data_IF_340490948662
#
_entry.id   IF_340490948662
#
_cell.length_a   1.000
_cell.length_b   1.000
_cell.length_c   1.000
_cell.angle_alpha   90.00
_cell.angle_beta   90.00
_cell.angle_gamma   90.00
#
_symmetry.space_group_name_H-M   'P 1'
#
loop_
_entity.id
_entity.type
_entity.pdbx_description
1 polymer ?
#
# COMPACT_ATOMS: atom_id res chain seq x y z
N UNK A 1 34.71 39.16 62.13
CA UNK A 1 34.88 39.17 60.69
C UNK A 1 34.27 38.02 60.23
N UNK A 2 32.92 38.04 60.91
CA UNK A 2 31.63 38.13 59.39
C UNK A 2 31.95 37.57 58.18
N UNK A 3 30.83 36.62 58.17
CA UNK A 3 28.91 36.56 58.04
C UNK A 3 29.22 36.41 56.30
N UNK A 4 28.54 35.58 55.81
CA UNK A 4 28.02 35.50 54.52
C UNK A 4 26.68 34.68 54.47
N UNK A 5 25.25 35.00 55.06
CA UNK A 5 24.46 34.25 54.48
C UNK A 5 23.96 33.83 53.45
N UNK A 6 22.90 32.61 53.01
CA UNK A 6 22.87 32.52 51.91
C UNK A 6 21.61 33.28 50.83
N UNK A 7 21.40 31.97 49.81
CA UNK A 7 20.64 33.07 48.72
C UNK A 7 19.42 31.38 48.04
N UNK A 8 18.77 31.53 48.49
CA UNK A 8 17.02 30.98 48.38
C UNK A 8 16.76 30.72 46.38
N UNK A 9 16.75 29.70 46.04
CA UNK A 9 15.77 29.34 45.44
C UNK A 9 14.45 28.00 45.40
N UNK A 10 13.34 28.49 45.79
CA UNK A 10 12.28 27.74 46.65
C UNK A 10 12.08 26.20 46.52
N UNK A 11 11.30 25.42 47.49
CA UNK A 11 10.64 24.62 47.70
C UNK A 11 9.37 24.23 47.42
N UNK A 12 8.74 23.29 46.72
CA UNK A 12 7.36 23.03 46.45
C UNK A 12 6.42 24.10 46.21
N UNK A 13 5.55 22.77 44.94
CA UNK A 13 4.03 23.29 44.80
C UNK A 13 3.69 21.73 44.71
N UNK A 14 3.45 21.46 45.47
CA UNK A 14 2.66 19.88 44.84
C UNK A 14 1.28 19.93 44.17
N UNK A 15 1.04 19.38 43.18
CA UNK A 15 -0.46 19.53 42.93
C UNK A 15 -0.45 18.13 41.59
N UNK A 16 -0.16 16.66 42.09
CA UNK A 16 -1.50 15.99 42.96
C UNK A 16 -2.83 15.75 41.71
N UNK A 17 -2.32 14.75 41.37
CA UNK A 17 -3.49 13.57 40.36
C UNK A 17 -2.57 12.35 41.19
N UNK A 18 -3.03 11.15 41.88
CA UNK A 18 -3.01 10.21 41.47
C UNK A 18 -3.92 9.58 40.64
N UNK A 19 -3.54 9.20 39.82
CA UNK A 19 -5.04 8.58 39.03
C UNK A 19 -4.74 7.09 39.22
N UNK A 20 -5.00 6.41 39.77
CA UNK A 20 -4.99 5.06 39.75
C UNK A 20 -6.11 4.47 39.40
N UNK A 21 -6.22 3.83 38.20
CA UNK A 21 -6.58 3.97 37.33
C UNK A 21 -7.43 2.51 37.89
N UNK A 22 -7.46 2.28 38.94
CA UNK A 22 -8.32 0.25 39.12
C UNK A 22 -9.88 0.70 39.34
N UNK A 23 -10.43 0.96 37.97
CA UNK A 23 -12.52 0.34 38.33
C UNK A 23 -12.42 0.35 36.49
N UNK A 24 -13.14 -1.00 35.91
CA UNK A 24 -13.64 -1.19 34.99
C UNK A 24 -15.23 0.21 35.19
N UNK A 25 -15.42 0.64 34.14
CA UNK A 25 -16.61 1.24 33.64
C UNK A 25 -16.57 0.41 32.72
N UNK A 26 -17.98 -0.49 32.92
CA UNK A 26 -19.03 -0.88 31.47
C UNK A 26 -19.58 0.56 30.80
N UNK A 27 -19.46 1.47 29.61
CA UNK A 27 -20.41 1.48 29.30
C UNK A 27 -19.82 3.26 28.51
N UNK A 28 -18.88 3.43 28.29
CA UNK A 28 -18.45 4.29 27.05
C UNK A 28 -17.53 4.13 26.26
N UNK A 29 -18.33 3.45 24.85
CA UNK A 29 -17.19 3.32 24.00
C UNK A 29 -16.18 4.51 24.04
N UNK A 30 -14.93 4.68 24.29
CA UNK A 30 -14.26 5.57 24.15
C UNK A 30 -13.77 5.65 22.41
N UNK A 31 -14.45 6.91 21.68
CA UNK A 31 -14.34 7.17 20.63
C UNK A 31 -12.63 7.44 20.11
N UNK A 32 -12.01 6.07 19.68
CA UNK A 32 -10.95 6.23 19.37
C UNK A 32 -10.62 7.13 18.23
N UNK A 33 -10.20 8.25 18.34
CA UNK A 33 -10.12 9.36 17.20
C UNK A 33 -8.24 9.10 16.60
N UNK A 34 -7.69 8.76 17.08
CA UNK A 34 -6.56 8.41 16.23
C UNK A 34 -6.65 6.52 16.41
N UNK A 35 -5.58 5.94 15.05
CA UNK A 35 -5.01 4.60 15.06
C UNK A 35 -4.09 4.68 15.11
N UNK A 36 -2.93 4.54 15.72
CA UNK A 36 -1.64 4.61 15.80
C UNK A 36 -1.11 3.99 14.74
N UNK A 37 0.09 4.31 13.79
CA UNK A 37 0.69 3.35 12.78
C UNK A 37 1.60 2.51 13.10
N UNK A 38 1.98 2.92 14.51
CA UNK A 38 3.01 1.32 14.85
C UNK A 38 1.91 1.03 16.50
N UNK A 39 1.48 0.03 16.43
CA UNK A 39 0.85 -0.32 17.81
C UNK A 39 1.49 -0.75 18.76
N UNK A 40 2.00 -0.56 19.97
CA UNK A 40 2.48 -0.52 21.15
C UNK A 40 2.79 -2.39 21.70
N UNK A 41 2.05 -3.13 20.98
CA UNK A 41 1.27 -4.28 21.11
C UNK A 41 2.81 -5.22 20.41
N UNK A 42 2.59 -4.18 19.26
CA UNK A 42 3.98 -5.18 17.93
C UNK A 42 5.42 -4.41 18.47
N UNK A 43 5.76 -3.50 19.43
CA UNK A 43 6.85 -3.24 20.02
C UNK A 43 7.44 -4.50 21.18
N UNK A 44 8.63 -5.08 21.11
CA UNK A 44 8.95 -5.44 21.73
C UNK A 44 9.81 -4.79 23.16
N UNK A 45 10.84 -3.90 23.29
CA UNK A 45 10.64 -2.91 24.33
C UNK A 45 11.20 -1.59 23.37
N UNK A 46 10.72 -0.59 24.64
CA UNK A 46 11.22 0.94 24.53
C UNK A 46 12.14 1.41 25.17
N UNK A 47 13.29 0.72 25.74
CA UNK A 47 13.99 1.05 26.83
C UNK A 47 15.14 2.68 26.41
N UNK A 48 14.73 3.50 26.97
CA UNK A 48 15.67 4.41 26.60
C UNK A 48 15.00 5.21 25.16
N UNK A 49 13.44 5.14 24.85
CA UNK A 49 13.23 5.97 23.94
C UNK A 49 11.86 6.61 24.24
N UNK A 50 11.20 7.94 24.21
CA UNK A 50 10.34 8.81 24.26
C UNK A 50 9.75 8.91 22.80
N UNK A 51 8.24 7.92 22.85
CA UNK A 51 7.34 8.25 21.70
C UNK A 51 6.38 9.44 21.61
N UNK A 52 6.89 10.19 20.73
CA UNK A 52 5.62 11.49 19.90
C UNK A 52 5.31 11.07 18.72
N UNK A 53 3.82 10.63 19.11
CA UNK A 53 2.47 10.86 18.13
C UNK A 53 2.62 12.42 17.39
N UNK A 54 3.40 12.08 16.30
CA UNK A 54 2.87 13.46 15.09
C UNK A 54 2.02 13.52 14.56
N UNK A 55 0.54 14.15 14.44
CA UNK A 55 -0.20 14.10 13.36
C UNK A 55 0.39 14.40 12.01
N UNK A 56 0.04 13.14 11.11
CA UNK A 56 0.28 13.56 9.58
C UNK A 56 -0.02 14.50 9.05
N UNK A 57 0.55 15.95 8.40
CA UNK A 57 0.03 16.79 7.48
C UNK A 57 0.16 16.23 5.92
N UNK A 58 -1.12 16.29 5.44
CA UNK A 58 -1.64 16.21 4.03
C UNK A 58 -0.50 16.94 3.58
N UNK A 59 0.08 16.25 2.14
CA UNK A 59 0.85 16.93 1.59
C UNK A 59 0.15 18.05 0.41
N UNK A 60 0.47 19.52 0.08
CA UNK A 60 -0.61 20.27 -0.55
C UNK A 60 -0.64 20.05 -1.76
N UNK A 61 -0.50 18.93 -2.50
CA UNK A 61 -0.63 18.34 -3.78
C UNK A 61 -1.19 17.08 -3.37
N UNK A 62 -1.98 16.67 -2.22
CA UNK A 62 -2.61 15.61 -2.05
C UNK A 62 -3.82 15.73 -3.18
N UNK A 63 -4.46 14.55 -3.70
CA UNK A 63 -3.64 13.70 -3.89
C UNK A 63 -2.48 13.78 -5.09
N UNK A 64 -1.57 12.89 -4.59
CA UNK A 64 -0.37 13.61 -6.12
C UNK A 64 -0.62 12.83 -7.30
N UNK A 65 -1.53 11.35 -7.52
CA UNK A 65 -2.08 11.15 -8.73
C UNK A 65 -3.45 11.45 -8.98
N UNK A 66 -4.45 11.97 -9.38
CA UNK A 66 -5.80 12.11 -9.01
C UNK A 66 -6.55 10.76 -9.77
N UNK A 67 -5.93 10.05 -10.27
CA UNK A 67 -6.62 8.75 -10.62
C UNK A 67 -6.22 7.84 -9.95
N UNK A 68 -5.93 7.39 -8.74
CA UNK A 68 -5.01 6.46 -8.47
C UNK A 68 -5.74 6.14 -6.87
N UNK A 69 -6.94 4.98 -6.80
CA UNK A 69 -7.19 4.47 -6.35
C UNK A 69 -6.86 4.01 -5.20
N UNK A 70 -5.60 3.22 -5.69
CA UNK A 70 -4.91 2.67 -4.52
C UNK A 70 -3.46 2.57 -4.93
N UNK A 71 -2.28 2.76 -4.28
CA UNK A 71 -1.21 2.49 -4.78
C UNK A 71 -0.80 1.10 -4.33
N UNK A 72 -0.28 -0.23 -5.11
CA UNK A 72 -0.48 -1.71 -4.51
C UNK A 72 1.40 -1.20 -4.06
N UNK A 73 2.28 -1.58 -5.05
CA UNK A 73 3.59 -1.55 -4.82
C UNK A 73 4.02 -0.25 -5.43
N UNK A 74 5.16 0.02 -4.50
CA UNK A 74 6.25 1.05 -5.17
C UNK A 74 7.66 0.45 -4.37
N UNK A 75 8.34 0.39 -5.41
CA UNK A 75 9.95 0.01 -5.35
C UNK A 75 10.71 0.84 -5.90
N UNK A 76 11.75 1.48 -5.10
CA UNK A 76 13.00 2.05 -6.02
C UNK A 76 13.87 0.73 -6.71
N UNK A 77 14.10 1.63 -8.22
CA UNK A 77 14.74 0.97 -9.02
C UNK A 77 16.44 1.19 -8.81
N UNK A 78 17.37 0.50 -9.44
CA UNK A 78 18.76 0.59 -9.43
C UNK A 78 19.34 2.28 -9.68
N UNK A 79 18.63 3.24 -10.16
CA UNK A 79 19.26 4.07 -10.56
C UNK A 79 18.51 5.32 -9.83
N UNK A 80 18.04 4.81 -8.54
CA UNK A 80 16.93 5.72 -7.39
C UNK A 80 15.88 5.53 -7.97
N UNK A 81 15.34 5.45 -9.18
CA UNK A 81 13.94 6.22 -9.82
C UNK A 81 13.13 5.05 -8.70
N UNK A 82 11.93 5.58 -7.66
CA UNK A 82 10.61 5.10 -7.11
C UNK A 82 9.71 4.83 -8.60
N UNK A 83 9.42 3.16 -8.25
CA UNK A 83 8.88 2.58 -9.50
C UNK A 83 7.52 2.31 -9.26
N UNK A 84 6.43 3.11 -9.41
CA UNK A 84 4.49 2.91 -8.60
C UNK A 84 3.75 2.10 -9.22
N UNK A 85 3.57 0.78 -9.00
CA UNK A 85 1.95 0.49 -10.06
C UNK A 85 1.23 0.36 -8.76
N UNK A 86 0.00 0.99 -9.60
CA UNK A 86 -1.18 1.85 -8.65
C UNK A 86 -2.30 1.10 -9.96
N UNK A 87 -3.80 0.95 -8.88
CA UNK A 87 -4.71 0.32 -9.63
C UNK A 87 -5.94 1.85 -9.52
N UNK A 88 -5.69 1.91 -10.66
CA UNK A 88 -7.22 3.10 -11.36
C UNK A 88 -8.67 2.88 -10.67
N UNK A 89 -9.22 3.31 -10.74
CA UNK A 89 -10.74 2.64 -10.80
C UNK A 89 -11.38 3.72 -11.43
N UNK A 90 -12.44 3.36 -12.68
CA UNK A 90 -13.54 4.21 -12.88
C UNK A 90 -14.57 3.75 -13.27
N UNK A 91 -16.23 4.12 -13.67
CA UNK A 91 -17.16 4.15 -13.70
C UNK A 91 -17.26 3.73 -14.93
N UNK A 92 -17.74 2.47 -15.20
CA UNK A 92 -17.72 2.08 -17.29
C UNK A 92 -18.64 2.35 -17.75
N UNK A 93 -18.48 3.01 -19.01
CA UNK A 93 -19.21 3.66 -19.76
C UNK A 93 -20.56 3.40 -19.87
N UNK A 94 -21.45 3.66 -19.91
CA UNK A 94 -22.84 3.13 -20.22
C UNK A 94 -23.89 2.09 -19.28
N UNK A 95 -22.66 1.73 -18.39
CA UNK A 95 -23.12 0.83 -17.08
C UNK A 95 -23.71 1.37 -15.95
N UNK A 96 -25.22 0.91 -15.62
CA UNK A 96 -26.04 1.75 -14.37
C UNK A 96 -25.77 1.10 -13.01
N UNK A 97 -25.34 0.08 -13.08
CA UNK A 97 -24.90 -0.60 -11.70
C UNK A 97 -23.68 0.20 -11.00
N UNK A 98 -22.99 -0.67 -9.74
CA UNK A 98 -22.06 -0.99 -8.79
C UNK A 98 -20.63 -1.00 -9.48
N UNK A 99 -20.65 -2.01 -10.39
CA UNK A 99 -19.75 -2.34 -11.46
C UNK A 99 -18.57 -1.18 -11.71
N UNK A 100 -17.19 -1.20 -11.00
CA UNK A 100 -16.04 -0.59 -11.77
C UNK A 100 -15.37 -1.79 -12.67
N UNK A 101 -14.43 -0.65 -13.00
CA UNK A 101 -13.37 -0.93 -14.58
C UNK A 101 -12.37 -1.00 -13.07
N UNK A 102 -11.49 -1.54 -13.27
CA UNK A 102 -9.85 -1.44 -12.67
C UNK A 102 -8.68 -1.72 -13.37
N UNK A 103 -7.88 -0.68 -13.69
CA UNK A 103 -6.89 -1.33 -14.03
C UNK A 103 -5.81 -0.61 -13.43
N UNK A 104 -4.20 -1.71 -13.69
CA UNK A 104 -3.16 -1.47 -13.24
C UNK A 104 -2.36 -0.87 -13.90
N UNK A 105 -1.45 -0.06 -13.44
CA UNK A 105 -0.95 1.53 -13.91
C UNK A 105 0.40 1.50 -13.71
N UNK A 106 0.98 2.37 -14.19
CA UNK A 106 2.71 2.47 -14.08
C UNK A 106 2.91 4.19 -13.94
N UNK A 107 3.98 4.26 -12.77
CA UNK A 107 4.32 5.43 -12.40
C UNK A 107 5.97 6.00 -12.10
N UNK A 108 6.58 6.64 -12.40
CA UNK A 108 7.73 6.94 -11.90
C UNK A 108 7.85 8.10 -10.99
N UNK A 109 9.28 7.92 -10.19
CA UNK A 109 9.09 9.42 -9.54
C UNK A 109 10.72 9.24 -8.60
N UNK A 110 11.35 10.67 -8.77
CA UNK A 110 12.60 10.65 -7.87
C UNK A 110 12.38 11.29 -6.70
N UNK A 111 11.31 11.72 -6.08
CA UNK A 111 11.16 12.07 -4.68
C UNK A 111 9.98 11.73 -4.47
N UNK A 112 8.94 10.53 -4.49
CA UNK A 112 7.87 10.05 -4.11
C UNK A 112 6.48 10.88 -4.10
N UNK A 113 6.82 12.19 -4.54
CA UNK A 113 5.78 13.19 -4.33
C UNK A 113 5.46 13.72 -5.95
N UNK A 114 5.94 13.89 -6.73
CA UNK A 114 6.17 13.73 -7.78
C UNK A 114 5.98 12.97 -9.02
N UNK A 115 5.00 12.76 -9.35
CA UNK A 115 4.94 11.46 -10.68
C UNK A 115 4.57 11.38 -11.39
N UNK A 116 5.91 11.20 -12.70
CA UNK A 116 5.44 10.98 -13.89
C UNK A 116 4.88 9.82 -14.30
N UNK A 117 3.52 9.88 -15.24
CA UNK A 117 2.78 8.74 -15.77
C UNK A 117 3.41 8.45 -17.70
N UNK A 118 4.42 7.95 -17.33
CA UNK A 118 4.64 7.97 -19.34
C UNK A 118 3.93 6.79 -20.31
N UNK A 119 3.92 7.61 -21.08
CA UNK A 119 2.73 7.20 -22.48
C UNK A 119 3.39 5.61 -22.78
N UNK A 120 2.71 4.57 -22.18
CA UNK A 120 3.83 3.17 -22.33
C UNK A 120 3.15 2.48 -23.84
N UNK A 121 2.04 2.59 -24.43
CA UNK A 121 1.54 2.45 -25.65
C UNK A 121 1.26 1.11 -25.71
N UNK A 122 1.44 0.36 -24.11
CA UNK A 122 0.90 -1.49 -24.48
C UNK A 122 0.16 -1.75 -24.52
N UNK A 123 -1.04 -0.87 -23.82
CA UNK A 123 -2.75 -1.11 -23.82
C UNK A 123 -3.56 -0.14 -24.60
N UNK A 124 -3.98 -0.61 -25.32
CA UNK A 124 -5.38 0.32 -25.97
C UNK A 124 -6.46 0.17 -25.01
N UNK A 125 -7.04 1.78 -24.47
CA UNK A 125 -7.80 2.00 -23.73
C UNK A 125 -7.98 3.49 -23.75
N UNK A 126 -9.64 3.33 -23.28
CA UNK A 126 -10.42 4.45 -24.04
C UNK A 126 -10.18 5.05 -25.59
N UNK A 127 -9.71 4.31 -26.37
CA UNK A 127 -9.51 4.53 -27.97
C UNK A 127 -8.23 5.11 -28.35
N UNK A 128 -7.34 4.95 -27.14
CA UNK A 128 -5.67 5.64 -27.46
C UNK A 128 -4.77 4.79 -26.89
N UNK A 129 -3.46 4.34 -27.28
CA UNK A 129 -2.36 3.60 -26.59
C UNK A 129 -1.64 4.90 -25.82
N UNK A 130 -1.87 6.34 -25.72
CA UNK A 130 -0.79 7.19 -25.32
C UNK A 130 -1.39 7.09 -23.62
N UNK A 131 -1.19 6.01 -23.19
CA UNK A 131 -1.50 5.58 -21.47
C UNK A 131 -0.57 4.77 -20.54
N UNK A 132 -0.27 5.06 -19.63
CA UNK A 132 0.33 4.31 -18.81
C UNK A 132 0.13 3.01 -18.22
N UNK A 133 -1.42 2.22 -19.04
CA UNK A 133 -1.84 1.06 -18.61
C UNK A 133 -1.06 -0.19 -18.91
N UNK A 134 -1.27 -1.35 -18.27
CA UNK A 134 -0.16 -2.56 -17.90
C UNK A 134 -1.32 -3.68 -18.39
N UNK A 135 -2.13 -3.89 -17.02
CA UNK A 135 -3.18 -4.44 -17.44
C UNK A 135 -4.75 -4.14 -17.04
N UNK A 136 -5.79 -4.48 -17.72
CA UNK A 136 -7.11 -4.40 -17.79
C UNK A 136 -7.88 -5.50 -17.61
N UNK A 137 -9.33 -5.64 -17.18
CA UNK A 137 -10.19 -6.44 -17.33
C UNK A 137 -9.91 -7.45 -18.47
N UNK A 138 -10.04 -8.89 -17.99
CA UNK A 138 -9.75 -10.40 -19.20
C UNK A 138 -8.53 -10.25 -19.99
N UNK A 139 -7.59 -9.68 -19.08
CA UNK A 139 -6.00 -9.52 -19.50
C UNK A 139 -5.58 -10.66 -19.80
N UNK A 140 -4.91 -11.11 -21.34
CA UNK A 140 -3.74 -12.52 -21.20
C UNK A 140 -2.92 -12.26 -21.41
N UNK A 141 -1.87 -12.81 -21.36
CA UNK A 141 -0.03 -12.75 -21.56
C UNK A 141 -0.36 -13.13 -23.33
N UNK A 142 1.15 -13.26 -23.29
CA UNK A 142 1.56 -13.06 -24.58
C UNK A 142 1.63 -14.80 -24.67
N UNK A 143 1.30 -15.76 -24.26
CA UNK A 143 0.86 -17.48 -24.76
C UNK A 143 -0.69 -17.60 -24.53
N UNK A 144 -1.28 -16.46 -24.58
CA UNK A 144 -3.00 -16.38 -24.33
C UNK A 144 -3.63 -17.04 -22.32
N UNK A 145 -2.69 -16.95 -21.95
CA UNK A 145 -3.33 -17.14 -20.33
C UNK A 145 -3.54 -15.85 -19.79
N UNK A 146 -4.62 -16.48 -18.94
CA UNK A 146 -5.07 -15.50 -18.32
C UNK A 146 -4.21 -15.27 -17.26
N UNK A 147 -4.84 -13.21 -17.54
CA UNK A 147 -4.01 -12.56 -15.91
C UNK A 147 -4.74 -11.76 -15.14
N UNK A 148 -5.80 -11.62 -15.90
CA UNK A 148 -7.23 -11.04 -14.64
C UNK A 148 -8.52 -11.45 -15.17
N UNK A 149 -9.55 -12.13 -14.39
CA UNK A 149 -10.95 -12.10 -14.22
C UNK A 149 -11.76 -11.25 -14.81
N UNK A 150 -12.85 -10.64 -14.73
CA UNK A 150 -13.83 -10.10 -15.19
C UNK A 150 -13.62 -8.95 -14.21
N UNK A 151 -13.82 -7.57 -14.54
CA UNK A 151 -13.54 -6.45 -13.67
C UNK A 151 -12.25 -6.06 -13.38
N UNK A 152 -11.21 -6.71 -13.95
CA UNK A 152 -9.78 -6.45 -14.01
C UNK A 152 -8.94 -7.01 -12.20
N UNK A 153 -8.09 -5.87 -12.06
CA UNK A 153 -7.22 -6.48 -10.24
C UNK A 153 -8.21 -5.55 -9.57
N UNK A 154 -8.39 -6.04 -8.64
CA UNK A 154 -9.28 -5.63 -7.04
C UNK A 154 -8.41 -4.73 -6.49
N UNK A 155 -8.84 -3.70 -5.83
CA UNK A 155 -7.50 -3.34 -4.86
C UNK A 155 -6.91 -4.10 -4.06
N UNK A 156 -5.48 -3.57 -3.34
CA UNK A 156 -4.88 -4.42 -2.61
C UNK A 156 -4.31 -6.06 -3.01
N UNK A 157 -4.19 -6.05 -4.14
CA UNK A 157 -3.87 -7.20 -5.22
C UNK A 157 -2.91 -7.15 -6.17
N UNK A 158 -1.99 -6.38 -5.97
CA UNK A 158 -0.29 -6.29 -7.13
C UNK A 158 0.38 -6.21 -5.91
N UNK A 159 0.94 -7.57 -5.24
CA UNK A 159 1.94 -7.35 -4.47
C UNK A 159 3.47 -7.68 -4.91
N UNK A 160 3.97 -6.86 -5.21
CA UNK A 160 5.86 -7.38 -6.02
C UNK A 160 7.28 -7.87 -4.62
N UNK A 161 7.49 -8.62 -5.30
CA UNK A 161 8.82 -8.96 -5.13
C UNK A 161 9.84 -8.70 -5.88
N UNK A 162 10.85 -7.73 -6.16
CA UNK A 162 12.27 -7.84 -7.00
C UNK A 162 13.51 -8.49 -6.21
N UNK A 163 13.54 -9.82 -7.15
CA UNK A 163 14.95 -10.68 -6.55
C UNK A 163 16.31 -9.81 -6.81
N UNK A 164 16.37 -8.93 -7.04
CA UNK A 164 17.44 -7.58 -6.66
C UNK A 164 17.22 -7.11 -5.99
N UNK A 165 16.85 -7.15 -4.74
CA UNK A 165 16.09 -6.47 -3.43
C UNK A 165 16.41 -7.86 -2.33
N UNK A 166 16.02 -8.94 -2.31
CA UNK A 166 16.39 -9.90 -1.75
C UNK A 166 16.41 -11.53 -2.30
N UNK A 167 16.81 -12.28 -1.21
CA UNK A 167 16.35 -13.49 -1.81
C UNK A 167 14.88 -13.72 -2.26
N UNK A 168 14.98 -14.44 -3.76
CA UNK A 168 13.50 -14.60 -4.49
C UNK A 168 13.58 -16.38 -5.18
N UNK A 169 14.20 -17.02 -4.63
CA UNK A 169 14.34 -18.80 -5.04
C UNK A 169 12.61 -19.01 -5.83
N UNK A 170 12.89 -19.95 -7.22
CA UNK A 170 11.81 -20.12 -7.74
C UNK A 170 11.24 -18.89 -8.80
N UNK A 171 11.78 -17.30 -8.72
CA UNK A 171 11.02 -16.59 -9.44
C UNK A 171 11.71 -16.75 -10.85
N UNK A 172 10.52 -16.25 -11.71
CA UNK A 172 10.82 -16.66 -13.30
C UNK A 172 10.92 -15.45 -14.05
N UNK A 173 11.05 -14.21 -13.81
CA UNK A 173 11.68 -12.86 -13.87
C UNK A 173 12.62 -11.98 -12.85
N UNK A 174 13.13 -10.97 -13.38
CA UNK A 174 13.18 -9.76 -11.96
C UNK A 174 11.90 -9.87 -11.55
N UNK A 175 10.65 -9.55 -11.20
CA UNK A 175 9.65 -8.75 -10.56
C UNK A 175 8.84 -10.26 -10.49
N UNK A 176 8.44 -10.75 -9.64
CA UNK A 176 7.39 -11.32 -9.17
C UNK A 176 6.17 -10.88 -8.70
N UNK A 177 4.83 -11.17 -8.93
CA UNK A 177 3.85 -10.73 -8.51
C UNK A 177 2.69 -11.14 -8.06
N UNK A 178 2.30 -11.31 -6.85
CA UNK A 178 0.81 -12.09 -6.39
C UNK A 178 -0.13 -11.16 -6.86
N UNK A 179 -1.52 -11.70 -7.51
CA UNK A 179 -2.63 -10.99 -8.06
C UNK A 179 -3.97 -11.64 -7.30
N UNK A 180 -4.76 -11.18 -7.75
CA UNK A 180 -6.12 -11.50 -7.86
C UNK A 180 -6.81 -12.06 -9.26
N UNK A 181 -7.13 -13.26 -9.10
CA UNK A 181 -7.55 -13.96 -10.68
C UNK A 181 -8.91 -14.54 -10.32
N UNK A 182 -9.77 -13.14 -10.24
CA UNK A 182 -11.16 -13.87 -9.98
C UNK A 182 -11.57 -13.78 -8.61
N UNK A 183 -12.05 -14.98 -7.92
CA UNK A 183 -11.96 -15.69 -6.31
C UNK A 183 -10.31 -16.35 -6.20
N UNK A 184 -9.31 -16.55 -7.46
CA UNK A 184 -8.60 -16.93 -6.64
C UNK A 184 -6.58 -16.24 -6.64
N UNK A 185 -6.26 -17.00 -6.04
CA UNK A 185 -4.73 -16.06 -6.18
C UNK A 185 -4.01 -16.37 -7.10
N UNK A 186 -3.29 -15.52 -8.12
CA UNK A 186 -2.30 -16.28 -9.06
C UNK A 186 -0.86 -15.22 -8.69
N UNK A 187 -0.23 -15.91 -9.42
CA UNK A 187 1.26 -15.45 -9.30
C UNK A 187 1.86 -14.95 -11.02
N UNK A 188 1.90 -13.68 -11.21
CA UNK A 188 2.46 -13.31 -12.72
C UNK A 188 4.23 -12.94 -12.29
N UNK A 189 5.05 -12.91 -13.60
CA UNK A 189 6.12 -12.60 -13.48
C UNK A 189 6.51 -11.01 -14.16
N UNK A 190 7.45 -10.49 -14.58
CA UNK A 190 8.35 -9.66 -15.66
C UNK A 190 9.59 -9.12 -15.42
N UNK A 191 10.40 -9.16 -16.42
CA UNK A 191 11.46 -8.75 -16.02
C UNK A 191 11.80 -7.15 -16.12
N UNK A 192 11.06 -6.50 -16.99
CA UNK A 192 10.94 -4.66 -17.05
C UNK A 192 10.23 -4.31 -15.85
N UNK A 193 8.98 -5.12 -15.38
CA UNK A 193 8.10 -4.51 -14.61
C UNK A 193 6.75 -3.99 -15.35
N UNK A 194 6.48 -3.96 -16.57
CA UNK A 194 5.52 -3.47 -17.49
C UNK A 194 5.18 -4.48 -18.15
N UNK A 195 5.40 -5.92 -18.42
CA UNK A 195 4.84 -6.85 -19.38
C UNK A 195 4.92 -8.06 -18.41
N UNK A 196 3.44 -8.02 -18.29
CA UNK A 196 3.56 -9.65 -17.19
C UNK A 196 3.16 -10.60 -17.56
N UNK A 197 3.33 -11.73 -17.33
CA UNK A 197 3.26 -13.46 -17.75
C UNK A 197 3.27 -14.17 -16.61
N UNK A 198 1.81 -14.29 -16.82
CA UNK A 198 0.89 -15.97 -15.38
C UNK A 198 2.10 -16.74 -15.31
N UNK A 199 1.92 -17.59 -14.42
CA UNK A 199 2.08 -19.03 -13.69
C UNK A 199 1.75 -19.86 -15.17
N UNK A 200 2.03 -20.68 -15.39
CA UNK A 200 1.24 -22.11 -16.20
C UNK A 200 0.99 -22.98 -15.00
N UNK A 201 1.24 -22.89 -14.15
CA UNK A 201 0.79 -23.78 -12.59
C UNK A 201 -0.57 -22.75 -11.94
N UNK A 202 -0.58 -21.37 -12.28
CA UNK A 202 -1.92 -20.78 -11.81
C UNK A 202 -3.03 -21.30 -12.09
N UNK A 203 -4.24 -21.14 -11.08
CA UNK A 203 -4.03 -20.58 -9.61
C UNK A 203 -3.04 -20.89 -8.42
N UNK A 204 -2.43 -20.45 -7.87
CA UNK A 204 -1.60 -20.80 -6.58
C UNK A 204 -2.76 -21.23 -5.25
N UNK A 205 -3.66 -20.35 -5.52
CA UNK A 205 -4.64 -20.64 -4.32
C UNK A 205 -6.35 -20.83 -4.91
N UNK A 206 -7.46 -21.73 -5.21
CA UNK A 206 -8.88 -21.39 -5.28
C UNK A 206 -9.21 -20.77 -4.41
N UNK A 207 -10.08 -19.92 -3.98
CA UNK A 207 -10.41 -19.43 -2.79
C UNK A 207 -11.84 -18.93 -2.45
N UNK A 208 -12.57 -20.09 -3.50
CA UNK A 208 -14.13 -20.21 -3.97
C UNK A 208 -14.82 -19.28 -2.42
N UNK A 209 -15.34 -18.45 -3.06
CA UNK A 209 -16.31 -17.59 -2.14
C UNK A 209 -15.59 -16.73 -0.91
N UNK A 210 -14.65 -16.00 -1.68
CA UNK A 210 -13.49 -14.74 -0.86
C UNK A 210 -14.10 -13.71 -1.29
N UNK A 211 -14.44 -12.58 -0.60
CA UNK A 211 -14.70 -11.15 -1.27
C UNK A 211 -13.40 -10.08 -1.05
N UNK A 212 -12.54 -11.03 -0.06
CA UNK A 212 -11.28 -10.47 0.31
C UNK A 212 -10.08 -11.49 0.70
N UNK A 213 -9.12 -10.81 -0.04
CA UNK A 213 -7.64 -11.76 0.00
C UNK A 213 -6.87 -11.80 1.32
N UNK A 214 -7.68 -11.44 2.43
CA UNK A 214 -7.17 -11.53 4.00
C UNK A 214 -6.65 -13.19 4.22
N UNK A 215 -7.18 -14.04 3.77
CA UNK A 215 -7.21 -15.37 3.79
C UNK A 215 -5.59 -16.49 4.14
N UNK A 216 -4.40 -15.77 3.83
CA UNK A 216 -3.33 -16.16 4.03
C UNK A 216 -3.05 -15.39 5.35
N UNK A 217 -2.96 -16.61 6.12
CA UNK A 217 -2.18 -17.05 7.34
C UNK A 217 -1.08 -17.64 7.72
#
# INVERSE_FOLDING_TARGET
>A
MTSGKPTNHPSLVAAGSLAVGLALHAGEQAKRTAIEFLDPRTVEHTHFLERQITPAKKHPSNPVIADCHSAQTVLRDRDGTLRMWYVSRRKIPGYKGSAREYTLRYAESTDGVTWTLPELGLKEFDGSRKNNVLITAHDTDTAGRKITAQGGLVCGTFSIIDREQGPAPHTRGRFTALINQGSALALVYSDDGLRWSAYPENPVFDAKGSDTNNNLI
#
